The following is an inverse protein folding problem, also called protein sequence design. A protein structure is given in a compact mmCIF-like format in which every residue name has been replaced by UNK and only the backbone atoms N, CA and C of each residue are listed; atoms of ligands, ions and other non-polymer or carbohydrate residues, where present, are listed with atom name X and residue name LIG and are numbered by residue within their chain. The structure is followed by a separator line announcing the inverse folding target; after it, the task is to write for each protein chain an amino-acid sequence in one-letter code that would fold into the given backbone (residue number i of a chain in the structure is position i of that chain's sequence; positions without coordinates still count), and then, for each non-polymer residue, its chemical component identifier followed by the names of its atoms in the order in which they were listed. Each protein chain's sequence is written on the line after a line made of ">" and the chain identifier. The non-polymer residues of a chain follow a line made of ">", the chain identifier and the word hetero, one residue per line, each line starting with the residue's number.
data_IF_848990188634
#
_entry.id   IF_848990188634
#
_cell.length_a   1.000
_cell.length_b   1.000
_cell.length_c   1.000
_cell.angle_alpha   90.00
_cell.angle_beta   90.00
_cell.angle_gamma   90.00
#
_symmetry.space_group_name_H-M   'P 1'
#
loop_
_entity.id
_entity.type
_entity.pdbx_description
1 polymer ?
#
# COMPACT_ATOMS: atom_id res chain seq x y z
N UNK A 1 -7.10 -8.40 21.14
CA UNK A 1 -7.19 -6.92 20.39
C UNK A 1 -6.70 -5.64 21.41
N UNK A 2 -6.62 -5.61 22.45
CA UNK A 2 -5.41 -4.13 22.93
C UNK A 2 -4.60 -4.17 22.89
N UNK A 3 -3.41 -5.36 22.43
CA UNK A 3 -2.39 -5.26 22.28
C UNK A 3 -1.77 -4.63 20.87
N UNK A 4 -2.76 -4.50 19.54
CA UNK A 4 -2.77 -4.46 18.75
C UNK A 4 -3.40 -2.78 17.97
N UNK A 5 -3.85 -2.03 19.28
CA UNK A 5 -4.67 -0.97 19.05
C UNK A 5 -3.96 0.00 19.46
N UNK A 6 -3.14 0.13 20.09
CA UNK A 6 -2.11 1.04 20.58
C UNK A 6 -0.78 1.20 19.82
N UNK A 7 -0.21 0.30 19.07
CA UNK A 7 0.47 0.22 18.02
C UNK A 7 0.26 1.15 16.80
N UNK A 8 -1.09 0.28 15.99
CA UNK A 8 -2.20 0.96 15.58
C UNK A 8 -2.32 2.33 15.50
N UNK A 9 -2.63 2.84 16.63
CA UNK A 9 -2.74 4.19 16.79
C UNK A 9 -1.38 5.13 16.65
N UNK A 10 -0.12 4.88 17.24
CA UNK A 10 1.05 4.76 16.97
C UNK A 10 1.09 5.59 15.37
N UNK A 11 1.33 4.11 14.84
CA UNK A 11 1.48 4.21 13.86
C UNK A 11 0.61 5.03 12.55
N UNK A 12 -0.63 5.58 13.14
CA UNK A 12 -1.24 6.20 12.35
C UNK A 12 -1.05 7.69 12.55
N UNK A 13 -0.99 7.90 13.88
CA UNK A 13 -0.21 10.04 13.97
C UNK A 13 0.92 9.87 13.60
N UNK A 14 1.55 8.64 13.86
CA UNK A 14 3.49 8.68 13.25
C UNK A 14 2.63 9.10 11.73
N UNK A 15 2.36 8.66 10.72
CA UNK A 15 2.43 8.76 9.57
C UNK A 15 1.41 9.68 9.02
N UNK A 16 0.94 10.49 9.62
CA UNK A 16 -0.23 11.93 9.72
C UNK A 16 0.76 13.02 9.90
N UNK A 17 1.74 12.87 11.13
CA UNK A 17 2.11 14.17 11.47
C UNK A 17 3.53 14.26 10.55
N UNK A 18 4.38 12.98 9.89
CA UNK A 18 5.48 13.10 9.65
C UNK A 18 5.01 13.57 8.22
N UNK A 19 4.03 12.79 7.08
CA UNK A 19 3.26 13.83 6.01
C UNK A 19 3.08 15.27 5.92
N UNK A 20 2.46 15.59 6.99
CA UNK A 20 1.84 16.95 7.65
C UNK A 20 2.98 17.47 7.19
N UNK A 21 4.11 17.44 8.87
CA UNK A 21 5.36 18.57 8.82
C UNK A 21 6.40 18.30 7.62
N UNK A 22 6.29 17.05 7.03
CA UNK A 22 7.44 16.66 5.83
C UNK A 22 7.33 17.35 4.61
N UNK A 23 5.63 17.25 4.60
CA UNK A 23 5.30 18.19 2.99
C UNK A 23 5.78 19.42 2.62
N UNK A 24 5.30 20.52 3.36
CA UNK A 24 5.74 21.82 3.22
C UNK A 24 7.85 22.08 3.09
N UNK A 25 8.27 21.18 3.65
CA UNK A 25 9.74 21.18 3.91
C UNK A 25 10.31 20.86 2.61
N UNK A 26 9.42 19.46 2.32
CA UNK A 26 9.67 19.05 0.63
C UNK A 26 9.34 19.89 -0.01
N UNK A 27 8.51 20.46 -0.34
CA UNK A 27 8.19 21.79 -1.02
C UNK A 27 8.96 22.93 -1.45
N UNK A 28 9.35 23.50 -0.17
CA UNK A 28 9.90 24.51 -0.47
C UNK A 28 11.85 23.71 -0.57
N UNK A 29 12.44 22.91 -0.80
CA UNK A 29 13.76 21.96 -0.75
C UNK A 29 13.84 21.70 -2.42
N UNK A 30 12.62 21.21 -3.01
CA UNK A 30 12.38 20.74 -4.14
C UNK A 30 12.13 22.33 -5.18
N UNK A 31 11.33 23.25 -4.95
CA UNK A 31 11.40 25.04 -5.49
C UNK A 31 13.00 25.34 -5.35
N UNK A 32 13.59 25.39 -4.28
CA UNK A 32 15.28 25.79 -4.32
C UNK A 32 15.61 25.24 -5.41
N UNK A 33 15.66 24.09 -5.50
CA UNK A 33 16.08 23.08 -6.72
C UNK A 33 16.26 23.38 -8.25
N UNK A 34 15.06 24.25 -8.31
CA UNK A 34 14.00 24.42 -9.66
C UNK A 34 13.58 22.99 -9.96
N UNK A 35 13.51 22.11 -9.08
CA UNK A 35 13.00 20.70 -9.53
C UNK A 35 11.11 21.01 -9.56
N UNK A 36 10.60 21.50 -10.80
CA UNK A 36 9.20 22.41 -10.43
C UNK A 36 8.71 21.82 -11.93
N UNK A 37 7.46 21.52 -12.08
CA UNK A 37 6.63 20.77 -13.58
C UNK A 37 5.46 21.95 -13.60
N UNK A 38 5.00 22.41 -14.79
CA UNK A 38 3.77 23.11 -15.13
C UNK A 38 2.38 22.40 -14.81
N UNK A 39 1.67 23.33 -14.06
CA UNK A 39 0.49 22.44 -13.67
C UNK A 39 -0.16 22.74 -15.45
N UNK A 40 -0.69 21.13 -15.52
CA UNK A 40 -1.02 21.21 -16.82
C UNK A 40 -2.84 21.35 -17.30
N UNK A 41 -3.52 21.32 -15.92
CA UNK A 41 -4.47 21.44 -15.69
C UNK A 41 -5.18 22.75 -15.00
N UNK A 42 -4.20 23.56 -15.10
CA UNK A 42 -4.92 25.20 -14.38
C UNK A 42 -4.63 26.32 -15.92
N UNK A 43 -5.21 27.05 -15.74
CA UNK A 43 -5.38 27.69 -16.99
C UNK A 43 -4.18 29.40 -16.79
N UNK A 44 -3.72 29.41 -15.34
CA UNK A 44 -1.95 29.57 -15.06
C UNK A 44 -1.28 28.80 -15.44
N UNK A 45 -0.69 28.91 -15.64
CA UNK A 45 0.67 27.58 -15.92
C UNK A 45 1.42 28.40 -14.27
N UNK A 46 0.71 27.85 -13.50
CA UNK A 46 1.47 27.98 -12.07
C UNK A 46 2.91 26.78 -12.30
N UNK A 47 3.93 26.87 -11.77
CA UNK A 47 4.94 25.97 -11.35
C UNK A 47 4.34 25.11 -10.04
N UNK A 48 4.29 23.83 -10.12
CA UNK A 48 4.33 23.14 -8.61
C UNK A 48 5.50 21.95 -8.52
N UNK A 49 5.81 22.11 -7.92
CA UNK A 49 7.03 20.85 -6.89
C UNK A 49 6.68 19.68 -7.15
N UNK A 50 7.82 19.04 -7.76
CA UNK A 50 7.70 17.56 -8.34
C UNK A 50 8.76 16.56 -7.96
N UNK A 51 9.09 15.41 -7.26
CA UNK A 51 7.71 14.26 -6.94
C UNK A 51 7.08 14.88 -5.88
N UNK A 52 6.16 14.90 -5.54
CA UNK A 52 5.20 14.81 -4.43
C UNK A 52 5.24 13.70 -3.74
N UNK A 53 5.46 12.56 -3.77
CA UNK A 53 5.28 11.03 -2.99
C UNK A 53 6.35 11.27 -2.19
N UNK A 54 7.44 12.07 -2.00
CA UNK A 54 8.53 11.76 -1.16
C UNK A 54 7.99 11.94 0.28
N UNK A 55 7.33 12.84 0.48
CA UNK A 55 6.56 13.07 2.17
C UNK A 55 5.37 11.57 2.42
N UNK A 56 5.15 11.31 1.37
CA UNK A 56 4.16 10.22 1.65
C UNK A 56 4.84 9.35 1.91
N UNK A 57 5.79 8.94 1.47
CA UNK A 57 6.63 7.41 1.42
C UNK A 57 7.14 7.54 2.62
N UNK A 58 7.80 8.85 3.14
CA UNK A 58 8.61 8.71 4.59
C UNK A 58 7.71 8.32 5.77
N UNK A 59 6.27 9.23 5.03
CA UNK A 59 5.51 8.66 6.44
C UNK A 59 4.83 7.22 6.27
N UNK A 60 4.73 6.02 5.55
CA UNK A 60 4.51 5.04 5.40
C UNK A 60 5.71 3.98 5.94
N UNK A 61 6.61 4.55 5.56
CA UNK A 61 8.01 3.95 6.11
C UNK A 61 7.70 3.84 7.46
N UNK A 62 8.03 5.08 7.87
CA UNK A 62 8.27 5.75 9.62
C UNK A 62 7.08 4.78 10.23
N UNK A 63 5.75 4.74 9.99
CA UNK A 63 4.90 3.52 10.40
C UNK A 63 4.85 2.24 10.28
N UNK A 64 5.29 1.92 9.16
CA UNK A 64 5.65 -0.06 9.25
C UNK A 64 6.81 -0.13 9.84
N UNK A 65 7.79 0.98 10.52
CA UNK A 65 9.12 0.24 10.70
C UNK A 65 8.60 0.47 12.30
N UNK A 66 7.37 1.19 13.12
CA UNK A 66 6.99 1.79 14.41
C UNK A 66 6.03 0.07 14.43
N UNK A 67 5.35 -0.30 13.44
CA UNK A 67 4.65 -1.77 13.29
C UNK A 67 5.29 -2.42 13.83
N UNK A 68 6.79 -3.16 13.01
CA UNK A 68 7.59 -4.04 12.67
C UNK A 68 8.34 -4.01 13.86
N UNK A 69 8.59 -2.56 14.97
CA UNK A 69 9.41 -2.91 15.89
C UNK A 69 8.69 -3.98 17.38
N UNK A 70 6.91 -3.28 16.88
CA UNK A 70 6.16 -3.67 17.82
C UNK A 70 5.65 -5.68 17.85
N UNK A 71 5.88 -5.68 16.05
CA UNK A 71 5.67 -7.54 15.57
C UNK A 71 6.41 -7.33 14.70
N UNK A 72 7.60 -8.05 14.91
CA UNK A 72 8.72 -8.39 14.00
C UNK A 72 8.04 -9.85 12.81
N UNK A 73 7.08 -9.42 12.31
CA UNK A 73 6.88 -10.86 11.61
C UNK A 73 6.91 -10.30 9.68
N UNK A 74 6.87 -11.42 9.08
CA UNK A 74 7.73 -11.55 7.63
C UNK A 74 6.81 -10.46 6.87
N UNK A 75 5.76 -10.04 7.38
CA UNK A 75 4.73 -9.82 6.33
C UNK A 75 5.02 -8.39 6.31
N UNK A 76 5.21 -7.71 7.41
CA UNK A 76 5.64 -6.54 7.72
C UNK A 76 6.45 -5.79 6.89
N UNK A 77 7.43 -6.85 7.64
CA UNK A 77 9.35 -6.58 6.39
C UNK A 77 9.19 -6.65 4.63
N UNK A 78 8.26 -7.51 4.85
CA UNK A 78 7.94 -7.34 3.19
C UNK A 78 7.11 -6.49 2.23
N UNK A 79 6.14 -5.64 3.22
CA UNK A 79 5.29 -4.81 2.94
C UNK A 79 6.43 -3.37 2.59
N UNK A 80 7.44 -2.96 3.60
CA UNK A 80 8.67 -2.16 3.87
C UNK A 80 9.04 -2.31 2.92
N UNK A 81 9.97 -3.59 2.55
CA UNK A 81 10.80 -3.49 1.52
C UNK A 81 10.36 -3.09 -0.19
N UNK A 82 8.63 -4.26 -0.13
CA UNK A 82 7.95 -3.81 -1.38
C UNK A 82 7.72 -2.47 -1.12
N UNK A 83 7.03 -1.42 -0.48
CA UNK A 83 6.21 -0.05 -0.85
C UNK A 83 8.19 0.58 -1.17
N UNK A 84 9.34 0.35 -0.55
CA UNK A 84 10.23 0.96 -0.81
C UNK A 84 10.86 0.79 -2.19
N UNK A 85 10.84 -0.03 -2.75
CA UNK A 85 11.33 -0.48 -3.94
C UNK A 85 10.40 0.69 -5.14
N UNK A 86 9.10 -0.08 -4.76
CA UNK A 86 7.89 0.39 -5.62
C UNK A 86 8.51 1.78 -5.77
N UNK A 87 8.25 2.65 -4.38
CA UNK A 87 8.88 4.23 -3.97
C UNK A 87 10.41 4.94 -5.40
N UNK A 88 11.29 3.65 -5.28
CA UNK A 88 12.19 3.89 -6.02
C UNK A 88 11.86 3.80 -8.10
N UNK A 89 11.00 2.85 -8.17
CA UNK A 89 10.70 2.81 -9.48
C UNK A 89 9.70 4.06 -9.61
N UNK A 90 9.17 4.56 -9.29
CA UNK A 90 7.95 5.60 -9.46
C UNK A 90 8.93 7.30 -9.11
N UNK A 91 9.88 7.02 -8.34
CA UNK A 91 10.96 8.25 -8.37
C UNK A 91 11.83 8.70 -9.91
N UNK A 92 12.08 7.05 -10.22
CA UNK A 92 12.87 7.64 -11.20
C UNK A 92 11.39 7.84 -12.35
N UNK A 93 10.80 6.87 -12.78
CA UNK A 93 9.96 7.63 -13.54
C UNK A 93 9.78 8.99 -13.82
N UNK A 94 9.17 9.45 -12.34
CA UNK A 94 9.57 11.26 -12.34
C UNK A 94 10.14 11.78 -12.61
N UNK A 95 11.44 11.17 -12.97
CA UNK A 95 12.47 12.09 -13.33
C UNK A 95 12.62 11.73 -14.90
N UNK A 96 12.36 10.25 -15.32
CA UNK A 96 12.62 10.12 -16.38
C UNK A 96 11.39 9.12 -17.00
N UNK A 97 10.52 9.08 -17.91
CA UNK A 97 9.60 9.09 -18.34
C UNK A 97 10.44 7.37 -18.73
N UNK A 98 9.45 6.36 -18.23
CA UNK A 98 10.47 4.86 -18.49
C UNK A 98 9.19 4.64 -19.96
N UNK A 99 9.18 3.80 -20.55
CA UNK A 99 9.13 3.32 -21.31
C UNK A 99 7.91 2.00 -21.26
N UNK A 100 7.14 2.03 -22.22
CA UNK A 100 5.59 1.85 -21.92
C UNK A 100 5.65 -0.12 -21.64
N UNK A 101 6.47 -0.64 -21.48
CA UNK A 101 6.90 -2.15 -21.11
C UNK A 101 7.84 -2.04 -19.41
N UNK A 102 8.91 -0.88 -19.40
CA UNK A 102 9.70 -1.31 -18.64
C UNK A 102 9.23 -0.70 -17.27
N UNK A 103 8.54 0.11 -17.06
CA UNK A 103 7.95 0.42 -15.55
C UNK A 103 6.76 -0.71 -15.18
N UNK A 104 5.99 -1.85 -16.09
CA UNK A 104 5.30 -2.38 -15.84
C UNK A 104 6.64 -3.63 -14.79
N UNK A 105 7.40 -3.93 -15.96
CA UNK A 105 8.14 -5.25 -15.26
C UNK A 105 9.01 -4.62 -14.19
N UNK A 106 9.65 -3.52 -13.72
CA UNK A 106 10.37 -2.47 -12.45
C UNK A 106 9.34 -3.04 -11.41
N UNK A 107 7.87 -2.46 -11.52
CA UNK A 107 7.17 -3.16 -10.72
C UNK A 107 6.65 -4.55 -10.46
N UNK A 108 6.55 -5.13 -11.43
CA UNK A 108 6.75 -6.87 -11.00
C UNK A 108 8.03 -6.97 -10.28
N UNK A 109 8.75 -6.36 -10.26
CA UNK A 109 10.37 -7.01 -9.66
C UNK A 109 9.75 -6.64 -8.12
N UNK A 110 9.62 -5.63 -7.73
CA UNK A 110 8.90 -5.07 -6.11
C UNK A 110 8.19 -5.91 -5.57
N UNK A 111 7.77 -7.03 -6.67
CA UNK A 111 6.79 -8.09 -5.96
C UNK A 111 7.78 -9.34 -4.80
N UNK A 112 9.54 -9.23 -5.26
CA UNK A 112 10.23 -9.76 -5.16
C UNK A 112 10.29 -10.20 -3.23
N UNK A 113 10.10 -9.13 -2.61
CA UNK A 113 10.63 -9.44 -1.31
C UNK A 113 9.20 -10.09 -0.64
N UNK A 114 8.14 -10.19 -0.72
CA UNK A 114 6.87 -10.73 -0.64
C UNK A 114 6.58 -12.19 -1.05
N UNK A 115 6.97 -12.21 -2.57
CA UNK A 115 7.68 -14.19 -2.59
C UNK A 115 8.96 -14.75 -1.78
N UNK A 116 10.51 -14.14 -1.94
CA UNK A 116 10.87 -14.51 -0.80
C UNK A 116 11.15 -14.21 0.90
N UNK A 117 10.43 -13.74 1.45
CA UNK A 117 9.82 -13.74 2.18
C UNK A 117 8.69 -14.72 3.38
N UNK A 118 8.17 -15.03 1.69
CA UNK A 118 6.92 -16.14 1.82
C UNK A 118 5.81 -15.41 2.90
N UNK A 119 5.63 -14.26 2.45
CA UNK A 119 4.37 -13.12 3.20
C UNK A 119 3.11 -13.43 2.32
N UNK A 120 2.82 -14.24 1.92
CA UNK A 120 1.21 -14.43 1.40
C UNK A 120 0.93 -16.14 1.48
N UNK A 121 -0.54 -15.98 1.81
CA UNK A 121 -0.86 -17.55 1.76
C UNK A 121 -1.35 -17.94 0.56
N UNK A 122 -1.08 -18.53 0.21
CA UNK A 122 -1.44 -19.57 -0.89
C UNK A 122 -2.96 -20.61 -0.68
N UNK A 123 -3.24 -20.58 0.17
CA UNK A 123 -5.05 -20.97 0.28
C UNK A 123 -5.64 -19.93 0.25
N UNK A 124 -6.67 -20.46 -0.61
CA UNK A 124 -7.58 -19.62 -1.17
C UNK A 124 -9.05 -20.22 -0.73
N UNK A 125 -9.95 -19.70 0.43
CA UNK A 125 -10.75 -20.25 1.09
C UNK A 125 -12.24 -19.43 0.59
N UNK A 126 -12.72 -20.28 -0.34
CA UNK A 126 -13.81 -20.22 -1.12
C UNK A 126 -15.16 -20.87 -0.57
N UNK A 127 -16.17 -19.89 -0.31
CA UNK A 127 -17.21 -20.08 0.76
C UNK A 127 -18.08 -21.40 0.32
N UNK A 128 -18.07 -21.92 -1.37
CA UNK A 128 -18.57 -23.16 -1.79
C UNK A 128 -17.38 -24.02 -1.74
N UNK A 129 -16.53 -23.91 -2.44
CA UNK A 129 -15.98 -25.36 -2.64
C UNK A 129 -14.66 -25.68 -1.63
N UNK A 130 -14.79 -25.03 -0.19
CA UNK A 130 -13.70 -25.11 1.23
C UNK A 130 -12.33 -24.22 0.45
N UNK A 131 -10.80 -24.76 0.99
CA UNK A 131 -9.81 -24.25 0.54
C UNK A 131 -9.21 -24.88 -0.17
N UNK A 132 -8.83 -24.01 -1.00
CA UNK A 132 -7.96 -24.63 -2.35
C UNK A 132 -6.82 -24.04 -2.35
N UNK A 133 -5.76 -24.81 -2.48
CA UNK A 133 -4.08 -24.87 -2.87
C UNK A 133 -3.65 -24.23 -4.14
N UNK A 134 -3.35 -23.27 -4.29
CA UNK A 134 -2.85 -22.52 -5.72
C UNK A 134 -1.54 -22.19 -6.05
N UNK A 135 -0.79 -22.62 -5.32
CA UNK A 135 0.28 -22.02 -4.92
C UNK A 135 0.93 -21.06 -6.71
N UNK A 136 0.87 -21.25 -7.81
CA UNK A 136 0.87 -21.06 -9.01
C UNK A 136 0.53 -19.66 -9.30
N UNK A 137 -1.02 -19.99 -9.20
CA UNK A 137 -1.83 -18.64 -9.89
C UNK A 137 -1.35 -17.56 -8.58
N UNK A 138 -1.30 -18.07 -7.18
CA UNK A 138 -1.11 -17.18 -6.21
C UNK A 138 -0.06 -16.16 -6.18
N UNK A 139 0.99 -16.95 -6.75
CA UNK A 139 2.39 -16.37 -6.87
C UNK A 139 2.21 -15.40 -8.20
N UNK A 140 1.73 -15.94 -9.21
CA UNK A 140 1.04 -14.88 -10.67
C UNK A 140 0.02 -13.76 -10.15
N UNK A 141 -0.49 -13.77 -8.90
CA UNK A 141 -1.46 -12.83 -8.95
C UNK A 141 -0.35 -11.50 -8.04
N UNK A 142 0.23 -12.17 -7.38
CA UNK A 142 1.08 -10.94 -6.60
C UNK A 142 1.85 -10.26 -7.49
N UNK A 143 2.60 -10.89 -8.47
CA UNK A 143 3.66 -10.17 -9.38
C UNK A 143 2.89 -9.43 -10.57
N UNK A 144 1.76 -9.77 -10.78
CA UNK A 144 1.05 -8.87 -11.77
C UNK A 144 0.06 -7.71 -10.97
N UNK A 145 -0.20 -7.90 -9.83
CA UNK A 145 -1.16 -7.10 -9.20
C UNK A 145 -0.64 -5.59 -8.55
N UNK A 146 0.53 -6.11 -8.74
CA UNK A 146 1.21 -5.02 -8.29
C UNK A 146 1.53 -3.79 -9.39
N UNK A 147 2.08 -3.83 -10.55
CA UNK A 147 2.33 -3.13 -11.70
C UNK A 147 0.49 -2.94 -12.43
N UNK A 148 -0.09 -3.54 -12.14
CA UNK A 148 -1.73 -3.20 -12.80
C UNK A 148 -2.21 -2.27 -11.44
N UNK A 149 -1.90 -2.24 -9.92
CA UNK A 149 -2.35 -1.64 -9.54
C UNK A 149 -2.12 0.21 -9.59
N UNK A 150 -0.57 -0.69 -9.78
CA UNK A 150 0.55 0.86 -9.50
C UNK A 150 0.21 1.92 -10.50
N UNK A 151 -0.09 1.13 -12.09
CA UNK A 151 -0.40 1.82 -13.53
C UNK A 151 -1.54 2.28 -13.40
N UNK A 152 -2.85 1.75 -12.81
CA UNK A 152 -3.76 2.25 -12.85
C UNK A 152 -4.40 3.23 -12.01
N UNK A 153 -3.78 3.63 -10.66
CA UNK A 153 -3.65 4.90 -9.94
C UNK A 153 -3.11 5.79 -10.62
N UNK A 154 -1.89 5.60 -11.46
CA UNK A 154 -1.29 6.53 -11.76
C UNK A 154 -1.76 7.39 -13.26
N UNK A 155 -2.90 6.35 -14.23
CA UNK A 155 -3.93 6.56 -14.93
C UNK A 155 -4.67 7.94 -14.39
N UNK A 156 -5.58 7.20 -13.49
CA UNK A 156 -6.44 8.02 -12.73
C UNK A 156 -6.02 9.14 -12.47
N UNK A 157 -4.83 9.35 -11.64
CA UNK A 157 -4.09 10.78 -11.31
C UNK A 157 -4.02 12.06 -12.52
N UNK A 158 -5.35 12.38 -12.91
CA UNK A 158 -5.27 12.86 -14.14
C UNK A 158 -5.62 14.67 -13.22
N UNK A 159 -6.19 14.69 -12.26
CA UNK A 159 -6.69 15.80 -11.47
C UNK A 159 -6.00 15.85 -9.59
N UNK A 160 -5.81 16.75 -9.75
CA UNK A 160 -4.69 16.81 -8.35
C UNK A 160 -6.17 16.62 -6.97
N UNK A 161 -6.20 15.28 -6.36
CA UNK A 161 -6.42 14.73 -5.41
C UNK A 161 -7.44 13.18 -5.72
N UNK A 162 -7.51 13.25 -6.58
CA UNK A 162 -8.00 12.11 -7.71
C UNK A 162 -7.31 10.27 -6.50
N UNK A 163 -5.70 10.67 -7.15
CA UNK A 163 -5.19 9.12 -6.58
C UNK A 163 -5.45 9.30 -5.35
N UNK A 164 -4.88 10.32 -4.24
CA UNK A 164 -5.19 10.47 -3.24
C UNK A 164 -6.49 10.28 -2.49
N UNK A 165 -7.37 10.61 -2.95
CA UNK A 165 -8.85 10.32 -2.20
C UNK A 165 -9.15 9.42 -2.56
N UNK A 166 -9.19 8.43 -3.86
CA UNK A 166 -9.21 7.12 -4.14
C UNK A 166 -8.83 6.28 -2.94
N UNK A 167 -7.57 6.35 -3.14
CA UNK A 167 -6.77 5.55 -2.07
C UNK A 167 -6.75 5.09 -0.77
N UNK A 168 -7.00 6.58 -0.25
CA UNK A 168 -7.71 6.86 1.16
C UNK A 168 -9.06 6.34 1.62
N UNK A 169 -9.80 6.13 0.81
CA UNK A 169 -11.20 5.38 0.54
C UNK A 169 -11.56 4.33 0.39
N UNK A 170 -10.41 3.38 -0.60
CA UNK A 170 -10.01 2.32 -0.53
C UNK A 170 -9.32 1.83 0.93
N UNK A 171 -8.44 2.16 1.16
CA UNK A 171 -7.65 1.56 2.34
C UNK A 171 -8.54 1.78 3.09
N UNK A 172 -9.52 2.95 3.53
CA UNK A 172 -10.33 2.71 4.92
C UNK A 172 -11.35 1.72 4.39
N UNK A 173 -11.70 1.33 3.52
CA UNK A 173 -13.20 0.12 3.15
C UNK A 173 -12.14 -0.91 3.59
N UNK A 174 -11.21 -1.03 2.97
CA UNK A 174 -10.54 -2.42 3.41
C UNK A 174 -10.04 -2.61 4.54
N UNK A 175 -9.59 -1.38 5.70
CA UNK A 175 -9.47 -1.88 7.31
C UNK A 175 -10.48 -1.99 7.89
N UNK A 176 -11.55 -1.42 7.42
CA UNK A 176 -13.06 -2.00 8.03
C UNK A 176 -13.38 -3.34 7.79
N UNK A 177 -13.31 -3.79 6.47
CA UNK A 177 -13.58 -5.18 6.18
C UNK A 177 -12.48 -6.52 7.03
N UNK A 178 -11.21 -5.67 6.98
CA UNK A 178 -10.04 -6.76 7.68
C UNK A 178 -10.61 -6.43 9.01
N UNK A 179 -11.07 -5.43 9.53
CA UNK A 179 -11.32 -5.60 11.05
C UNK A 179 -12.74 -7.02 11.35
N UNK A 180 -13.82 -6.44 10.14
CA UNK A 180 -14.96 -7.05 10.72
C UNK A 180 -14.54 -9.03 10.33
N UNK A 181 -12.93 -8.97 9.46
CA UNK A 181 -12.91 -11.00 9.21
C UNK A 181 -12.25 -10.99 10.49
N UNK A 182 -11.24 -10.64 11.15
CA UNK A 182 -10.75 -10.95 12.21
C UNK A 182 -11.56 -10.75 13.69
N UNK A 183 -13.09 -10.45 13.24
CA UNK A 183 -13.59 -10.37 14.64
C UNK A 183 -14.74 -11.71 14.22
N UNK A 184 -14.79 -11.94 13.18
CA UNK A 184 -15.69 -12.77 12.85
C UNK A 184 -15.55 -14.42 12.95
N UNK A 185 -14.31 -14.92 12.98
CA UNK A 185 -14.04 -16.30 13.36
C UNK A 185 -14.40 -16.97 14.42
N UNK A 186 -14.24 -16.26 15.50
CA UNK A 186 -15.02 -17.07 16.69
C UNK A 186 -16.20 -17.09 16.29
N UNK A 187 -17.04 -16.57 16.18
CA UNK A 187 -19.14 -16.18 15.57
C UNK A 187 -19.10 -17.43 14.79
N UNK A 188 -18.43 -18.04 13.70
CA UNK A 188 -18.75 -19.15 12.84
C UNK A 188 -18.21 -20.24 13.46
N UNK A 189 -17.18 -20.29 14.40
CA UNK A 189 -17.09 -21.24 15.15
C UNK A 189 -18.19 -21.38 16.50
N UNK A 190 -18.48 -21.05 16.83
CA UNK A 190 -19.67 -20.71 17.84
C UNK A 190 -21.16 -21.50 17.46
N UNK A 191 -21.57 -20.55 16.03
CA UNK A 191 -22.80 -21.52 15.03
C UNK A 191 -22.20 -23.02 15.07
N UNK A 192 -21.05 -23.27 14.29
CA UNK A 192 -20.90 -24.82 14.37
C UNK A 192 -20.97 -26.08 14.98
N UNK A 193 -20.32 -24.83 16.14
CA UNK A 193 -20.71 -26.21 17.41
C UNK A 193 -22.09 -26.16 17.90
N UNK A 194 -22.62 -25.40 17.67
CA UNK A 194 -24.55 -24.70 18.38
C UNK A 194 -25.40 -25.75 17.68
N UNK A 195 -24.33 -25.78 16.08
CA UNK A 195 -25.47 -27.01 15.29
C UNK A 195 -24.96 -28.59 15.66
N UNK A 196 -24.00 -28.89 15.67
CA UNK A 196 -23.17 -29.75 16.53
C UNK A 196 -23.61 -30.50 17.81
N UNK A 197 -24.22 -29.56 18.79
CA UNK A 197 -24.75 -29.92 19.59
C UNK A 197 -26.15 -30.05 19.49
N UNK A 198 -27.23 -29.87 18.81
CA UNK A 198 -28.40 -29.75 18.82
C UNK A 198 -29.26 -31.60 17.62
N UNK A 199 -27.82 -32.01 17.44
CA UNK A 199 -27.82 -33.77 16.72
C UNK A 199 -27.45 -34.21 17.88
#
# INVERSE_FOLDING_TARGET
>A
MEQLIIPAIIAIVVAFFSVYGLTPFVIRALEKRNITVVDANKKEKTMIARPGGLSIIVGIELSLIILYVFFPISEILAVILTTFFAFIVGLIDDRKTMGGWFKPLALAFCAAPILLLGAYDSNLDFPLFGSVKIPLLYTALVVFMIPIMGNTINSIDVLNGVASGFTTIASFALSILSLIHISEPTRRRGISYAVFCLK
#
